data_IF_269788654516
#
_entry.id   IF_269788654516
#
_cell.length_a   1.000
_cell.length_b   1.000
_cell.length_c   1.000
_cell.angle_alpha   90.00
_cell.angle_beta   90.00
_cell.angle_gamma   90.00
#
_symmetry.space_group_name_H-M   'P 1'
#
loop_
_entity.id
_entity.type
_entity.pdbx_description
1 polymer ?
#
# COMPACT_ATOMS: atom_id res chain seq x y z
N UNK A 1 -3.42 10.25 -24.25
CA UNK A 1 -3.83 9.02 -23.98
C UNK A 1 -2.63 8.13 -24.46
N UNK A 2 -2.07 7.59 -24.01
CA UNK A 2 -1.14 6.30 -24.52
C UNK A 2 -2.12 5.37 -25.00
N UNK A 3 -1.63 4.18 -26.30
CA UNK A 3 -2.73 3.17 -26.35
C UNK A 3 -1.64 1.89 -26.28
N UNK A 4 -1.99 1.01 -25.25
CA UNK A 4 -0.84 0.01 -24.94
C UNK A 4 -1.61 -1.36 -25.76
N UNK A 5 -1.23 -2.31 -26.70
CA UNK A 5 -1.70 -3.65 -26.88
C UNK A 5 -0.88 -4.74 -26.37
N UNK A 6 -1.88 -5.31 -25.20
CA UNK A 6 -1.53 -6.58 -24.53
C UNK A 6 -2.60 -7.69 -25.02
N UNK A 7 -1.76 -9.04 -25.08
CA UNK A 7 -2.43 -10.05 -25.37
C UNK A 7 -2.58 -11.11 -23.89
N UNK A 8 -3.72 -11.32 -23.87
CA UNK A 8 -3.66 -12.33 -22.69
C UNK A 8 -4.38 -13.61 -22.85
N UNK A 9 -4.18 -14.79 -22.41
CA UNK A 9 -4.97 -16.12 -22.61
C UNK A 9 -6.24 -15.91 -22.56
N UNK A 10 -7.19 -16.55 -23.31
CA UNK A 10 -8.42 -16.69 -23.24
C UNK A 10 -9.20 -16.77 -21.56
N UNK A 11 -8.59 -17.33 -21.11
CA UNK A 11 -9.29 -17.58 -18.91
C UNK A 11 -9.06 -16.07 -18.64
N UNK A 12 -7.62 -15.58 -18.82
CA UNK A 12 -7.44 -14.53 -18.63
C UNK A 12 -8.22 -12.95 -18.99
N UNK A 13 -8.33 -13.24 -20.40
CA UNK A 13 -9.62 -12.25 -21.06
C UNK A 13 -10.99 -12.22 -20.83
N UNK A 14 -11.52 -13.54 -20.08
CA UNK A 14 -12.84 -13.80 -19.77
C UNK A 14 -13.29 -13.03 -18.66
N UNK A 15 -11.64 -13.34 -17.69
CA UNK A 15 -11.96 -12.76 -16.27
C UNK A 15 -12.24 -11.36 -16.10
N UNK A 16 -11.42 -10.21 -16.78
CA UNK A 16 -10.82 -8.96 -17.05
C UNK A 16 -12.39 -8.62 -17.90
N UNK A 17 -12.89 -9.26 -18.69
CA UNK A 17 -13.84 -8.51 -19.29
C UNK A 17 -15.79 -8.78 -18.06
N UNK A 18 -15.05 -9.70 -17.18
CA UNK A 18 -16.47 -10.36 -15.95
C UNK A 18 -16.36 -9.15 -15.36
N UNK A 19 -15.22 -8.67 -14.85
CA UNK A 19 -14.72 -7.37 -13.84
C UNK A 19 -15.39 -5.75 -14.39
N UNK A 20 -15.26 -6.16 -16.02
CA UNK A 20 -15.72 -4.90 -16.52
C UNK A 20 -17.43 -4.59 -16.47
N UNK A 21 -18.01 -5.94 -16.65
CA UNK A 21 -19.17 -6.38 -16.40
C UNK A 21 -19.73 -6.27 -15.11
N UNK A 22 -18.79 -5.85 -13.88
CA UNK A 22 -19.45 -6.05 -12.55
C UNK A 22 -20.47 -4.36 -12.00
N UNK A 23 -20.29 -3.15 -13.32
CA UNK A 23 -20.49 -2.33 -12.93
C UNK A 23 -19.89 -1.28 -12.36
N UNK A 24 -18.43 -1.54 -11.50
CA UNK A 24 -17.97 -0.90 -11.58
C UNK A 24 -16.59 0.21 -12.28
N UNK A 25 -16.40 -0.37 -13.76
CA UNK A 25 -15.92 0.22 -14.59
C UNK A 25 -16.72 0.00 -15.77
N UNK A 26 -16.25 1.28 -16.40
CA UNK A 26 -16.97 1.12 -17.84
C UNK A 26 -16.25 0.60 -18.86
N UNK A 27 -15.27 0.11 -18.98
CA UNK A 27 -14.81 -1.15 -20.10
C UNK A 27 -13.59 -1.79 -19.47
N UNK A 28 -12.58 -2.79 -20.12
CA UNK A 28 -11.58 -3.85 -19.60
C UNK A 28 -10.49 -2.74 -19.06
N UNK A 29 -10.08 -1.71 -20.24
CA UNK A 29 -8.90 -0.90 -20.09
C UNK A 29 -9.16 0.24 -18.84
N UNK A 30 -10.13 0.14 -18.43
CA UNK A 30 -10.63 1.22 -16.86
C UNK A 30 -10.13 0.41 -15.69
N UNK A 31 -10.39 -1.19 -15.89
CA UNK A 31 -10.49 -2.23 -14.80
C UNK A 31 -8.55 -2.56 -14.69
N UNK A 32 -8.01 -2.79 -15.93
CA UNK A 32 -6.78 -2.75 -16.17
C UNK A 32 -5.96 -1.28 -15.56
N UNK A 33 -6.51 -0.20 -15.78
CA UNK A 33 -6.14 0.76 -15.45
C UNK A 33 -5.68 0.97 -13.64
N UNK A 34 -7.12 0.60 -13.30
CA UNK A 34 -6.97 0.39 -11.78
C UNK A 34 -6.23 -0.64 -11.33
N UNK A 35 -6.06 -1.66 -11.65
CA UNK A 35 -5.19 -2.70 -11.33
C UNK A 35 -3.56 -2.21 -11.35
N UNK A 36 -3.17 -1.10 -12.30
CA UNK A 36 -2.17 -0.77 -12.43
C UNK A 36 -1.41 0.33 -11.48
N UNK A 37 -2.87 1.11 -10.65
CA UNK A 37 -2.56 2.24 -9.93
C UNK A 37 -2.61 1.56 -8.02
N UNK A 38 -3.64 -0.15 -8.57
CA UNK A 38 -3.50 -0.71 -6.89
C UNK A 38 -2.22 -1.36 -6.87
N UNK A 39 -1.25 -1.68 -7.80
CA UNK A 39 -0.16 -2.83 -7.67
C UNK A 39 0.90 -0.93 -7.63
N UNK A 40 1.21 -0.03 -7.68
CA UNK A 40 1.80 1.45 -7.69
C UNK A 40 1.86 1.44 -5.91
N UNK A 41 0.25 2.05 -5.76
CA UNK A 41 -0.01 2.09 -4.59
C UNK A 41 0.47 1.31 -3.34
N UNK A 42 0.43 -0.17 -3.71
CA UNK A 42 0.80 -0.81 -3.09
C UNK A 42 2.19 -0.90 -2.75
N UNK A 43 2.94 -0.86 -3.87
CA UNK A 43 4.84 -0.92 -3.68
C UNK A 43 5.18 0.01 -3.48
N UNK A 44 4.66 1.10 -3.40
CA UNK A 44 4.49 2.19 -2.66
C UNK A 44 4.18 2.35 -1.08
N UNK A 45 3.44 1.43 -0.54
CA UNK A 45 3.01 1.85 0.56
C UNK A 45 3.50 0.09 1.46
N UNK A 46 4.41 -0.63 0.37
CA UNK A 46 5.39 -1.42 1.28
C UNK A 46 6.83 -1.12 0.93
N UNK A 47 7.30 -0.11 0.52
CA UNK A 47 8.48 0.64 0.04
C UNK A 47 8.60 1.40 1.41
N UNK A 48 7.40 2.39 1.44
CA UNK A 48 7.40 2.91 3.58
C UNK A 48 7.53 2.33 4.16
N UNK A 49 6.99 1.25 4.69
CA UNK A 49 6.99 0.26 5.59
C UNK A 49 8.76 0.02 5.58
N UNK A 50 8.90 -0.51 4.71
CA UNK A 50 10.54 -1.15 4.42
C UNK A 50 11.40 -0.10 4.99
N UNK A 51 11.26 1.69 4.23
CA UNK A 51 12.05 2.80 5.20
C UNK A 51 11.92 2.72 6.13
N UNK A 52 10.73 2.57 6.73
CA UNK A 52 10.52 2.46 8.31
C UNK A 52 11.61 1.50 9.25
N UNK A 53 11.13 0.77 8.71
CA UNK A 53 12.14 -0.45 9.33
C UNK A 53 13.25 -0.37 9.39
N UNK A 54 13.87 0.09 8.13
CA UNK A 54 15.73 0.07 8.01
C UNK A 54 15.84 1.30 9.04
N UNK A 55 14.75 2.33 9.19
CA UNK A 55 15.39 3.50 9.81
C UNK A 55 15.54 3.10 11.26
N UNK A 56 14.24 1.95 11.84
CA UNK A 56 14.44 1.39 13.41
C UNK A 56 15.58 0.34 13.27
N UNK A 57 15.82 0.17 12.20
CA UNK A 57 17.32 -0.87 12.30
C UNK A 57 18.64 -0.23 13.15
N UNK A 58 18.91 0.70 12.03
CA UNK A 58 19.58 1.95 11.81
C UNK A 58 19.43 2.52 13.50
N UNK A 59 18.38 2.87 14.31
CA UNK A 59 18.38 3.46 15.24
C UNK A 59 18.74 3.13 16.45
N UNK A 60 20.10 1.90 16.48
CA UNK A 60 20.87 1.36 17.50
C UNK A 60 20.08 -0.05 18.24
N UNK A 61 20.88 -0.70 18.96
CA UNK A 61 20.50 -1.59 20.04
C UNK A 61 18.76 -1.61 20.72
N UNK A 62 18.03 -2.69 20.43
CA UNK A 62 16.59 -2.85 20.98
C UNK A 62 17.24 -2.65 22.55
N UNK A 63 15.87 -1.83 23.50
CA UNK A 63 16.29 -1.72 25.06
C UNK A 63 14.52 -2.38 25.19
N UNK A 64 14.60 -2.89 26.03
CA UNK A 64 13.34 -3.98 26.98
C UNK A 64 12.21 -1.90 27.32
N UNK A 65 10.99 -2.61 26.61
CA UNK A 65 9.71 -1.14 26.85
C UNK A 65 9.36 -1.35 28.29
N UNK A 66 9.53 -0.44 29.52
CA UNK A 66 8.53 -0.48 30.16
C UNK A 66 7.77 0.84 30.17
N UNK A 67 6.27 0.15 29.70
CA UNK A 67 5.00 0.96 29.47
C UNK A 67 4.43 1.90 30.35
N UNK A 68 4.96 1.48 31.54
CA UNK A 68 4.46 2.57 32.44
C UNK A 68 5.18 3.78 32.24
N UNK A 69 6.60 3.92 32.58
CA UNK A 69 7.26 4.93 32.58
C UNK A 69 7.45 6.01 31.25
N UNK A 70 6.97 4.81 29.94
CA UNK A 70 6.93 5.62 29.10
C UNK A 70 6.13 5.92 28.59
N UNK A 71 4.51 5.67 29.29
CA UNK A 71 3.21 7.12 29.40
C UNK A 71 3.31 7.87 30.05
N UNK A 72 3.96 7.65 31.18
CA UNK A 72 4.35 8.74 31.98
C UNK A 72 5.15 10.50 31.81
N UNK A 73 5.74 9.74 30.75
CA UNK A 73 6.92 10.36 30.10
C UNK A 73 6.08 11.34 28.96
N UNK A 74 5.49 10.44 28.09
CA UNK A 74 4.92 10.92 27.36
C UNK A 74 3.66 12.00 27.37
N UNK A 75 2.83 11.64 28.86
CA UNK A 75 2.05 12.42 28.93
C UNK A 75 2.61 14.12 29.70
N UNK A 76 3.86 13.83 30.32
CA UNK A 76 4.74 14.73 30.83
C UNK A 76 4.87 15.83 29.80
N UNK A 77 5.41 15.23 28.74
CA UNK A 77 6.00 15.75 27.66
C UNK A 77 4.63 16.78 26.84
N UNK A 78 3.41 16.00 26.54
CA UNK A 78 2.28 16.75 25.80
C UNK A 78 1.19 17.15 26.62
N UNK A 79 1.51 17.30 28.20
CA UNK A 79 0.15 17.91 29.17
C UNK A 79 0.14 19.54 28.61
N UNK A 80 1.06 20.16 27.84
CA UNK A 80 0.43 21.47 27.91
C UNK A 80 0.69 21.77 26.48
N UNK A 81 0.26 21.30 25.72
CA UNK A 81 -0.14 21.90 24.40
C UNK A 81 -1.88 21.42 24.14
#
# INVERSE_FOLDING_TARGET
MGTMNISLPDPMKSWVEEQAKSGRYANSSDYVRDLIRRDRDRREAIAEIQSAVDVGLASGPAVPLDRSTFKSRMRAKYAGE
#
